data_IF_301887072449
#
_entry.id   IF_301887072449
#
_cell.length_a   1.000
_cell.length_b   1.000
_cell.length_c   1.000
_cell.angle_alpha   90.00
_cell.angle_beta   90.00
_cell.angle_gamma   90.00
#
_symmetry.space_group_name_H-M   'P 1'
#
loop_
_entity.id
_entity.type
_entity.pdbx_description
1 polymer ?
#
# COMPACT_ATOMS: atom_id res chain seq x y z
N UNK A 1 -9.92 -19.16 10.23
CA UNK A 1 -10.23 -18.45 9.03
C UNK A 1 -8.93 -17.89 8.01
N UNK A 2 -8.88 -17.28 6.71
CA UNK A 2 -7.95 -17.40 5.71
C UNK A 2 -7.45 -15.87 6.15
N UNK A 3 -7.90 -14.93 7.12
CA UNK A 3 -7.37 -13.52 6.67
C UNK A 3 -7.50 -12.92 8.70
N UNK A 4 -6.75 -12.13 8.61
CA UNK A 4 -6.75 -11.60 9.92
C UNK A 4 -6.68 -10.05 9.61
N UNK A 5 -7.63 -9.89 10.52
CA UNK A 5 -7.79 -8.53 10.90
C UNK A 5 -7.44 -8.24 11.97
N UNK A 6 -6.26 -6.97 12.29
CA UNK A 6 -5.63 -6.38 13.39
C UNK A 6 -5.64 -5.05 13.64
N UNK A 7 -6.48 -4.12 14.35
CA UNK A 7 -6.51 -3.01 14.68
C UNK A 7 -5.53 -2.45 15.78
N UNK A 8 -4.31 -1.78 15.18
CA UNK A 8 -3.80 -0.86 16.33
C UNK A 8 -4.77 0.06 17.21
N UNK A 9 -4.25 0.99 18.07
CA UNK A 9 -4.81 2.42 17.87
C UNK A 9 -3.89 3.29 18.10
N UNK A 10 -3.09 3.34 17.30
CA UNK A 10 -1.88 4.17 16.75
C UNK A 10 -3.10 5.73 15.98
N UNK A 11 -2.99 6.63 17.07
CA UNK A 11 -3.51 8.12 16.94
C UNK A 11 -2.17 9.17 16.29
N UNK A 12 -2.48 9.04 14.83
CA UNK A 12 -1.72 10.13 14.49
C UNK A 12 -3.12 11.47 14.55
N UNK A 13 -3.23 11.93 15.36
CA UNK A 13 -3.98 12.98 15.73
C UNK A 13 -3.19 14.21 16.30
N UNK A 14 -2.43 14.47 15.18
CA UNK A 14 -1.74 15.79 15.85
C UNK A 14 -1.42 16.84 16.90
N UNK A 15 -1.23 15.85 18.22
CA UNK A 15 -0.90 16.66 19.70
C UNK A 15 0.28 16.52 20.19
N UNK A 16 1.10 15.90 19.18
CA UNK A 16 3.22 15.68 19.45
C UNK A 16 3.79 15.95 18.45
N UNK A 17 4.63 17.26 18.51
CA UNK A 17 5.48 17.51 17.43
C UNK A 17 6.31 16.65 16.91
N UNK A 18 7.51 16.54 16.60
CA UNK A 18 8.58 16.32 15.63
C UNK A 18 9.43 15.30 15.89
N UNK A 19 8.85 15.06 17.62
CA UNK A 19 10.01 13.98 18.22
C UNK A 19 9.42 12.96 18.45
N UNK A 20 9.84 11.72 17.20
CA UNK A 20 9.49 10.36 17.00
C UNK A 20 9.84 9.44 17.82
N UNK A 21 10.32 9.74 19.37
CA UNK A 21 11.24 8.92 19.68
C UNK A 21 11.10 8.33 21.19
N UNK A 22 9.69 8.20 21.29
CA UNK A 22 8.80 7.69 22.36
C UNK A 22 7.81 6.55 22.32
N UNK A 23 7.74 5.89 21.44
CA UNK A 23 6.52 5.40 20.64
C UNK A 23 6.20 3.91 21.43
N UNK A 24 7.14 3.17 21.61
CA UNK A 24 7.04 2.33 22.14
C UNK A 24 6.35 1.16 23.10
N UNK A 25 5.21 2.15 23.84
CA UNK A 25 4.47 1.49 24.88
C UNK A 25 3.22 1.34 24.55
N UNK A 26 2.27 1.40 24.13
CA UNK A 26 1.01 1.88 23.54
C UNK A 26 0.31 1.37 22.04
N UNK A 27 0.89 1.51 21.29
CA UNK A 27 0.67 0.32 20.08
C UNK A 27 0.65 -0.33 19.75
N UNK A 28 -0.13 -1.79 18.97
CA UNK A 28 0.94 -3.17 18.91
C UNK A 28 2.01 -2.57 17.70
N UNK A 29 2.74 -3.31 17.83
CA UNK A 29 3.86 -2.86 17.08
C UNK A 29 4.20 -4.49 16.60
N UNK A 30 3.59 -4.85 15.49
CA UNK A 30 3.83 -6.06 14.52
C UNK A 30 6.08 -6.03 14.52
N UNK A 31 6.60 -6.95 15.34
CA UNK A 31 7.92 -6.76 15.18
C UNK A 31 7.78 -8.16 14.29
N UNK A 32 9.17 -8.16 13.84
CA UNK A 32 9.76 -9.28 13.81
C UNK A 32 9.54 -10.22 13.59
N UNK A 33 9.56 -10.09 15.36
CA UNK A 33 9.30 -11.71 15.79
C UNK A 33 8.09 -12.02 16.00
N UNK A 34 6.80 -11.60 15.92
CA UNK A 34 5.89 -11.64 16.21
C UNK A 34 5.21 -12.01 14.13
N UNK A 35 5.88 -11.99 13.50
CA UNK A 35 5.44 -12.31 11.86
C UNK A 35 5.71 -13.85 11.50
N UNK A 36 6.98 -14.42 12.10
CA UNK A 36 7.19 -15.47 11.95
C UNK A 36 6.35 -16.85 12.87
N UNK A 37 6.22 -15.92 13.99
CA UNK A 37 5.29 -16.70 14.99
C UNK A 37 3.75 -16.88 14.15
N UNK A 38 3.29 -15.66 13.61
CA UNK A 38 2.53 -15.36 12.82
C UNK A 38 2.11 -17.23 11.49
N UNK A 39 3.17 -17.02 10.59
CA UNK A 39 3.10 -17.78 9.59
C UNK A 39 3.47 -19.05 10.55
N UNK A 40 3.55 -19.71 11.83
CA UNK A 40 4.25 -20.75 12.20
C UNK A 40 2.51 -21.51 12.96
N UNK A 41 1.56 -20.61 13.32
CA UNK A 41 0.13 -20.69 13.87
C UNK A 41 -0.92 -20.22 12.84
N UNK A 42 -0.43 -19.65 11.88
CA UNK A 42 -1.71 -19.71 11.35
C UNK A 42 -0.89 -19.51 9.29
N UNK A 43 -0.84 -21.44 9.00
CA UNK A 43 0.42 -21.49 7.52
C UNK A 43 -0.90 -21.66 6.28
N UNK A 44 -2.18 -21.66 6.52
CA UNK A 44 -2.92 -21.05 5.56
C UNK A 44 -3.79 -19.84 5.26
N UNK A 45 -2.92 -18.56 6.02
CA UNK A 45 -3.21 -17.98 5.77
C UNK A 45 -3.36 -16.75 4.59
N UNK A 46 -4.28 -16.37 4.45
CA UNK A 46 -4.60 -15.64 3.02
C UNK A 46 -4.38 -14.11 2.89
N UNK A 47 -5.10 -13.65 3.71
CA UNK A 47 -5.10 -12.44 3.96
C UNK A 47 -4.25 -11.37 5.30
N UNK A 48 -4.43 -10.60 5.11
CA UNK A 48 -3.46 -10.26 6.57
C UNK A 48 -3.82 -8.59 6.57
N UNK A 49 -4.47 -8.09 7.23
CA UNK A 49 -5.05 -6.11 7.27
C UNK A 49 -4.52 -5.97 8.97
N UNK A 50 -4.15 -4.82 8.57
CA UNK A 50 -3.55 -3.96 9.77
C UNK A 50 -3.89 -2.59 9.33
N UNK A 51 -3.84 -1.93 10.42
CA UNK A 51 -4.91 -0.78 10.45
C UNK A 51 -4.46 0.12 11.40
N UNK A 52 -3.55 0.93 11.72
CA UNK A 52 -3.26 2.06 12.27
C UNK A 52 -2.54 1.39 13.52
N UNK A 53 -1.04 0.64 12.95
CA UNK A 53 -0.18 0.22 13.58
C UNK A 53 1.02 1.04 13.32
N UNK A 54 2.10 0.53 13.87
CA UNK A 54 3.37 1.17 13.83
C UNK A 54 4.26 -0.38 13.70
N UNK A 55 4.58 -0.22 12.44
CA UNK A 55 5.64 -1.30 11.69
C UNK A 55 6.82 -0.96 12.31
N UNK A 56 7.36 -0.96 13.75
CA UNK A 56 8.68 -0.56 14.04
C UNK A 56 9.74 -1.37 14.10
N UNK A 57 11.07 -1.04 14.28
CA UNK A 57 11.73 -1.48 14.85
C UNK A 57 11.37 -2.89 16.06
N UNK A 58 12.05 -4.22 15.83
CA UNK A 58 11.97 -4.92 17.00
C UNK A 58 13.09 -4.40 18.03
N UNK A 59 13.40 -5.15 19.34
CA UNK A 59 14.04 -4.96 20.04
C UNK A 59 15.73 -4.98 19.88
N UNK A 60 15.76 -5.74 18.59
CA UNK A 60 17.25 -5.93 18.20
C UNK A 60 17.89 -5.44 16.62
N UNK A 61 16.70 -4.32 16.33
CA UNK A 61 16.72 -3.20 15.66
C UNK A 61 16.57 -3.83 14.01
N UNK A 62 16.04 -4.78 14.25
CA UNK A 62 15.28 -5.12 12.59
C UNK A 62 14.23 -4.89 12.33
N UNK A 63 13.58 -3.85 10.91
CA UNK A 63 12.83 -3.45 10.61
C UNK A 63 12.00 -4.71 9.90
N UNK A 64 10.87 -4.83 10.10
CA UNK A 64 9.81 -5.37 9.11
C UNK A 64 9.95 -5.71 7.83
N UNK A 65 10.39 -6.30 7.05
CA UNK A 65 10.17 -6.63 5.07
C UNK A 65 8.92 -7.68 4.85
N UNK A 66 9.17 -7.62 3.92
CA UNK A 66 7.94 -9.07 3.01
C UNK A 66 8.57 -10.12 3.05
N UNK A 67 9.50 -9.94 3.52
CA UNK A 67 10.22 -11.53 3.56
C UNK A 67 10.00 -12.40 4.80
N UNK A 68 9.09 -11.40 5.95
CA UNK A 68 8.85 -12.03 6.91
C UNK A 68 7.66 -12.60 6.95
N UNK A 69 6.79 -12.49 6.29
CA UNK A 69 4.98 -12.22 5.61
C UNK A 69 4.51 -14.32 5.13
N UNK A 70 4.11 -14.16 5.89
CA UNK A 70 3.44 -15.64 5.19
C UNK A 70 3.40 -15.77 3.48
N UNK A 71 4.44 -16.78 2.84
CA UNK A 71 4.58 -16.89 1.46
C UNK A 71 3.14 -17.17 1.03
N UNK A 72 2.11 -17.47 1.44
CA UNK A 72 0.96 -17.95 1.19
C UNK A 72 0.16 -17.14 1.18
N UNK A 73 0.31 -15.67 1.62
CA UNK A 73 -0.61 -14.59 1.49
C UNK A 73 -0.73 -13.76 0.07
N UNK A 74 -2.42 -13.51 -0.29
CA UNK A 74 -2.88 -13.35 -1.34
C UNK A 74 -3.33 -11.93 -0.97
N UNK A 75 -3.42 -11.54 -0.18
CA UNK A 75 -4.37 -10.49 0.55
C UNK A 75 -3.84 -9.25 1.55
N UNK A 76 -2.88 -8.16 1.37
CA UNK A 76 -1.99 -7.54 1.90
C UNK A 76 -2.87 -6.23 2.25
N UNK A 77 -3.18 -6.04 3.55
CA UNK A 77 -3.68 -3.90 3.84
C UNK A 77 -2.63 -3.44 5.06
N UNK A 78 -2.01 -2.84 5.30
CA UNK A 78 -1.60 -1.90 5.98
C UNK A 78 -2.03 -0.24 6.40
N UNK A 79 -3.05 -0.36 6.65
CA UNK A 79 -3.82 1.03 6.47
C UNK A 79 -3.42 1.64 7.15
N UNK A 80 -3.08 2.90 6.96
CA UNK A 80 -2.20 4.09 8.33
C UNK A 80 -1.33 3.36 9.08
N UNK A 81 -0.79 2.55 8.95
CA UNK A 81 0.27 1.91 9.05
C UNK A 81 1.71 2.86 9.23
N UNK A 82 2.56 2.66 10.15
CA UNK A 82 3.79 3.81 9.94
C UNK A 82 5.11 2.58 10.04
N UNK A 83 5.75 2.64 8.82
CA UNK A 83 6.71 1.75 8.14
C UNK A 83 7.91 2.46 7.64
N UNK A 84 9.20 1.63 7.44
CA UNK A 84 10.13 2.35 6.82
C UNK A 84 9.86 1.24 4.96
N UNK A 85 9.18 2.47 4.27
CA UNK A 85 9.43 1.71 2.75
C UNK A 85 10.22 1.33 1.80
N UNK A 86 11.47 1.82 1.91
CA UNK A 86 13.18 1.02 1.60
C UNK A 86 13.26 -0.50 1.87
N UNK A 87 13.48 -0.46 3.20
CA UNK A 87 13.52 -1.67 4.10
C UNK A 87 12.32 -3.04 3.82
N UNK A 88 11.02 -2.03 4.05
CA UNK A 88 9.74 -2.84 3.77
C UNK A 88 10.07 -3.67 2.09
N UNK A 89 10.08 -3.17 1.08
CA UNK A 89 10.23 -3.57 -0.01
C UNK A 89 11.74 -4.24 -0.61
N UNK A 90 13.10 -3.80 0.55
CA UNK A 90 14.22 -4.40 -0.03
C UNK A 90 15.19 -5.80 0.11
N UNK A 91 13.76 -6.80 0.55
CA UNK A 91 14.16 -8.78 0.81
C UNK A 91 13.43 -9.10 -0.32
N UNK A 92 14.22 -9.56 -1.25
CA UNK A 92 13.56 -9.96 -2.51
C UNK A 92 12.25 -9.88 -3.05
N UNK A 93 11.51 -8.35 -3.14
CA UNK A 93 10.46 -7.77 -3.26
C UNK A 93 9.71 -8.73 -4.60
N UNK A 94 10.09 -9.53 -5.13
CA UNK A 94 9.93 -10.47 -6.09
C UNK A 94 8.95 -11.63 -5.88
N UNK A 95 9.10 -11.99 -4.85
CA UNK A 95 8.80 -13.77 -3.88
C UNK A 95 7.13 -13.16 -3.84
N UNK A 96 6.94 -12.57 -2.83
CA UNK A 96 5.44 -12.00 -1.97
C UNK A 96 4.82 -11.23 -3.03
N UNK A 97 5.42 -10.24 -3.57
CA UNK A 97 4.96 -9.03 -3.99
C UNK A 97 3.94 -9.21 -5.31
N UNK A 98 5.01 -10.22 -6.07
CA UNK A 98 4.33 -10.77 -7.56
C UNK A 98 3.15 -11.78 -7.06
N UNK A 99 2.80 -12.34 -6.13
CA UNK A 99 1.79 -13.46 -5.80
C UNK A 99 0.53 -12.43 -4.92
N UNK A 100 0.82 -11.26 -4.67
CA UNK A 100 -0.39 -10.44 -3.98
C UNK A 100 -1.10 -10.41 -5.04
N UNK A 101 -2.77 -10.65 -4.58
CA UNK A 101 -3.58 -10.09 -5.56
C UNK A 101 -4.28 -8.74 -5.42
N UNK A 102 -4.11 -8.31 -3.79
CA UNK A 102 -4.72 -6.90 -3.28
C UNK A 102 -3.78 -6.82 -2.46
N UNK A 103 -3.32 -5.67 -2.44
CA UNK A 103 -2.51 -4.33 -2.03
C UNK A 103 -3.39 -3.06 -1.54
N UNK A 104 -3.45 -3.33 -0.03
CA UNK A 104 -3.91 -1.47 0.30
C UNK A 104 -2.91 -1.24 1.29
N UNK A 105 -2.40 0.21 0.66
CA UNK A 105 -1.36 1.23 1.51
C UNK A 105 -1.86 2.81 2.32
N UNK A 106 -3.71 2.14 1.98
CA UNK A 106 -4.18 3.62 2.42
C UNK A 106 -4.15 4.32 3.54
N UNK A 107 -3.55 5.82 3.51
CA UNK A 107 -3.27 6.38 5.40
C UNK A 107 -1.47 6.29 5.43
N UNK A 108 -0.92 5.49 4.64
CA UNK A 108 0.41 5.48 4.81
C UNK A 108 1.19 7.23 4.34
N UNK A 109 1.72 7.90 5.15
CA UNK A 109 2.21 8.79 4.99
C UNK A 109 3.34 8.64 4.68
N UNK A 110 3.82 7.66 4.73
CA UNK A 110 5.25 7.55 4.27
C UNK A 110 5.49 6.88 2.77
N UNK A 111 4.17 6.41 1.92
CA UNK A 111 4.58 5.69 0.57
C UNK A 111 3.97 6.86 -0.52
N UNK A 112 5.06 6.41 -1.46
CA UNK A 112 5.98 8.08 -2.17
C UNK A 112 6.10 7.07 -3.73
N UNK A 113 6.35 7.67 -4.60
CA UNK A 113 6.84 7.51 -6.05
C UNK A 113 7.72 6.40 -5.99
N UNK A 114 8.71 6.42 -5.17
CA UNK A 114 9.16 5.05 -4.73
C UNK A 114 9.04 3.67 -4.56
N UNK A 115 7.93 4.00 -3.92
CA UNK A 115 6.84 2.90 -3.39
C UNK A 115 6.01 2.33 -4.78
N UNK A 116 5.73 2.96 -5.44
CA UNK A 116 4.91 2.86 -7.08
C UNK A 116 6.13 2.54 -7.94
N UNK A 117 7.21 3.23 -8.13
CA UNK A 117 8.16 2.22 -8.81
C UNK A 117 8.77 0.54 -8.54
N UNK A 118 8.48 0.01 -7.18
CA UNK A 118 8.74 -0.83 -6.92
C UNK A 118 7.86 -1.98 -7.27
N UNK A 119 6.53 -1.43 -6.78
CA UNK A 119 5.10 -1.97 -7.56
C UNK A 119 5.14 -2.67 -8.81
N UNK A 120 5.59 -1.10 -9.58
CA UNK A 120 5.48 -1.12 -11.13
C UNK A 120 6.45 -2.29 -11.37
N UNK A 121 7.48 -2.58 -10.66
CA UNK A 121 8.53 -3.74 -11.06
C UNK A 121 8.44 -5.36 -10.47
N UNK A 122 7.52 -5.37 -9.78
CA UNK A 122 7.67 -7.06 -9.24
C UNK A 122 5.84 -7.15 -9.10
N UNK A 123 4.96 -6.59 -9.13
CA UNK A 123 3.70 -6.61 -8.25
C UNK A 123 2.44 -7.12 -9.73
N UNK A 124 3.53 -8.10 -10.15
CA UNK A 124 2.59 -8.74 -11.60
C UNK A 124 1.53 -9.43 -11.64
N UNK A 125 0.61 -9.89 -10.37
CA UNK A 125 -0.64 -10.02 -9.81
C UNK A 125 -1.46 -9.25 -9.60
N UNK A 126 -1.12 -8.51 -9.14
CA UNK A 126 -1.69 -7.54 -8.42
C UNK A 126 -3.01 -6.97 -9.08
N UNK A 127 -4.17 -7.27 -8.53
CA UNK A 127 -5.97 -7.10 -9.20
C UNK A 127 -6.08 -5.46 -8.43
N UNK A 128 -6.14 -5.55 -7.34
CA UNK A 128 -6.13 -4.20 -6.72
C UNK A 128 -5.52 -3.41 -5.73
N UNK A 129 -5.26 -2.54 -6.25
CA UNK A 129 -4.46 -1.40 -5.20
C UNK A 129 -5.23 -0.17 -4.37
N UNK A 130 -5.10 -0.12 -3.39
CA UNK A 130 -5.28 1.31 -2.38
C UNK A 130 -4.33 1.94 -1.90
N UNK A 131 -4.45 3.16 -2.67
CA UNK A 131 -3.65 4.82 -2.39
C UNK A 131 -4.69 5.43 -1.90
N UNK A 132 -5.70 5.46 -0.78
CA UNK A 132 -6.57 6.51 -0.85
C UNK A 132 -5.73 7.46 0.94
N UNK A 133 -5.28 8.73 0.70
CA UNK A 133 -5.09 9.60 1.72
C UNK A 133 -3.43 9.33 1.67
N UNK A 134 -2.57 8.83 0.54
CA UNK A 134 -0.99 8.57 0.57
C UNK A 134 -0.93 10.25 -0.32
N UNK A 135 -0.55 11.20 0.80
CA UNK A 135 -0.39 12.25 0.28
C UNK A 135 1.16 12.66 -0.36
N UNK A 136 2.09 11.79 -0.77
CA UNK A 136 3.34 12.09 -1.46
C UNK A 136 2.68 10.94 -2.55
N UNK A 137 1.72 11.10 -3.13
CA UNK A 137 1.64 10.26 -4.48
C UNK A 137 0.58 11.70 -4.84
N UNK A 138 1.34 12.12 -6.17
CA UNK A 138 0.90 12.77 -6.97
C UNK A 138 1.05 12.10 -8.26
N UNK A 139 0.76 13.11 -9.92
CA UNK A 139 0.51 12.76 -10.82
C UNK A 139 1.86 12.00 -11.22
N UNK A 140 2.49 12.69 -11.46
CA UNK A 140 4.07 12.31 -11.74
C UNK A 140 3.88 10.79 -10.91
N UNK A 141 4.29 10.70 -9.48
CA UNK A 141 4.52 9.56 -9.42
C UNK A 141 3.73 8.15 -10.00
N UNK A 142 2.53 8.83 -10.43
CA UNK A 142 1.26 7.87 -10.78
C UNK A 142 1.62 7.08 -12.40
N UNK A 143 2.29 8.40 -12.81
CA UNK A 143 2.99 8.05 -14.20
C UNK A 143 3.64 7.00 -14.59
N UNK A 144 4.77 6.57 -13.42
CA UNK A 144 5.58 5.69 -13.46
C UNK A 144 4.68 4.05 -13.42
N UNK A 145 3.55 4.23 -13.39
CA UNK A 145 2.63 3.10 -13.39
C UNK A 145 1.91 2.68 -14.81
N UNK A 146 2.61 1.64 -15.56
CA UNK A 146 2.21 1.09 -17.28
C UNK A 146 1.71 -0.39 -16.70
N UNK A 147 2.81 -1.22 -16.50
CA UNK A 147 2.46 -2.18 -16.33
C UNK A 147 1.62 -3.02 -15.38
N UNK A 148 1.62 -2.39 -14.74
CA UNK A 148 1.04 -2.40 -13.33
C UNK A 148 -1.05 -2.31 -13.81
N UNK A 149 -0.68 -1.03 -14.27
CA UNK A 149 -2.32 -0.15 -14.22
C UNK A 149 -2.99 -1.71 -15.20
N UNK A 150 -2.37 -2.14 -16.57
CA UNK A 150 -2.80 -3.00 -17.56
C UNK A 150 -4.08 -4.35 -16.73
N UNK A 151 -3.34 -4.44 -15.78
CA UNK A 151 -3.62 -5.76 -15.18
C UNK A 151 -4.51 -5.10 -13.65
N UNK A 152 -4.84 -4.77 -13.07
CA UNK A 152 -5.23 -3.59 -11.95
C UNK A 152 -7.14 -3.89 -12.69
N UNK A 153 -7.80 -4.23 -11.52
CA UNK A 153 -9.43 -4.46 -12.22
C UNK A 153 -9.71 -3.42 -10.81
N UNK A 154 -8.99 -2.60 -9.77
CA UNK A 154 -9.88 -1.29 -8.90
C UNK A 154 -7.84 -1.22 -8.30
N UNK A 155 -8.89 0.06 -8.51
CA UNK A 155 -7.72 1.40 -7.84
C UNK A 155 -8.00 2.57 -7.16
N UNK A 156 -8.11 2.61 -6.15
CA UNK A 156 -7.68 3.56 -5.33
C UNK A 156 -7.01 4.75 -5.22
N UNK A 157 -7.34 5.76 -5.82
CA UNK A 157 -6.58 7.23 -5.50
C UNK A 157 -7.33 8.33 -5.07
N UNK A 158 -8.54 8.24 -3.96
CA UNK A 158 -8.71 9.04 -3.64
C UNK A 158 -8.14 9.63 -2.70
N UNK A 159 -8.33 11.22 -2.32
CA UNK A 159 -7.99 12.31 -1.20
C UNK A 159 -6.07 12.32 -1.82
N UNK A 160 -5.74 11.89 -3.05
CA UNK A 160 -4.05 12.42 -3.01
C UNK A 160 -4.36 12.85 -4.28
N UNK A 161 -3.01 13.74 -4.34
CA UNK A 161 -2.33 14.65 -5.50
C UNK A 161 -2.56 14.52 -7.00
N UNK A 162 -3.38 13.56 -7.01
CA UNK A 162 -3.72 13.58 -8.56
C UNK A 162 -4.34 14.36 -9.23
N UNK A 163 -3.97 15.39 -10.35
CA UNK A 163 -4.73 16.21 -11.56
C UNK A 163 -5.27 14.73 -12.99
N UNK A 164 -5.14 16.27 -13.57
CA UNK A 164 -6.35 15.89 -14.97
C UNK A 164 -4.60 14.94 -15.72
N UNK A 165 -4.13 15.17 -15.78
CA UNK A 165 -2.73 14.20 -16.44
C UNK A 165 -2.35 13.07 -15.81
N UNK A 166 -2.60 13.11 -14.42
CA UNK A 166 -2.53 11.87 -13.92
C UNK A 166 -3.55 10.86 -14.13
N UNK A 167 -5.03 11.31 -13.74
CA UNK A 167 -5.82 10.54 -14.33
C UNK A 167 -5.98 10.28 -15.90
N UNK A 168 -5.61 11.11 -16.88
CA UNK A 168 -5.42 10.42 -18.50
C UNK A 168 -4.64 9.78 -18.25
N UNK A 169 -3.48 9.51 -17.97
CA UNK A 169 -2.51 8.75 -18.01
C UNK A 169 -3.12 6.78 -17.56
N UNK A 170 -3.84 6.99 -16.15
CA UNK A 170 -4.19 5.92 -15.87
C UNK A 170 -5.36 5.55 -16.90
N UNK A 171 -6.58 6.76 -17.11
CA UNK A 171 -6.95 6.33 -18.19
C UNK A 171 -6.55 5.07 -19.52
N UNK A 172 -5.27 5.66 -19.99
CA UNK A 172 -4.94 5.33 -21.45
C UNK A 172 -4.27 3.79 -21.01
N UNK A 173 -3.28 3.47 -19.94
CA UNK A 173 -3.00 2.40 -19.33
C UNK A 173 -4.08 1.00 -18.78
N UNK A 174 -5.15 1.66 -18.06
CA UNK A 174 -5.72 0.96 -17.38
C UNK A 174 -7.04 0.21 -17.96
N UNK A 175 -6.47 -0.95 -19.08
CA UNK A 175 -7.47 -1.29 -19.72
C UNK A 175 -8.16 -2.62 -18.95
N UNK A 176 -8.03 -2.74 -17.49
CA UNK A 176 -9.06 -4.35 -17.09
C UNK A 176 -9.58 -3.92 -16.00
N UNK A 177 -9.15 -2.22 -15.86
CA UNK A 177 -9.80 -1.16 -14.36
C UNK A 177 -11.63 -1.82 -14.82
N UNK A 178 -12.42 -1.90 -13.55
CA UNK A 178 -13.73 -2.40 -13.44
C UNK A 178 -14.24 -1.14 -12.26
N UNK A 179 -13.15 -0.67 -11.66
CA UNK A 179 -13.45 0.23 -10.20
C UNK A 179 -12.23 1.50 -10.19
N UNK A 180 -12.73 2.45 -10.26
CA UNK A 180 -11.45 3.75 -10.23
C UNK A 180 -12.05 4.47 -9.27
N UNK A 181 -11.75 4.93 -7.89
CA UNK A 181 -11.85 6.08 -7.02
C UNK A 181 -10.66 7.20 -6.96
N UNK A 182 -11.28 8.81 -7.62
CA UNK A 182 -10.57 9.78 -7.58
C UNK A 182 -11.46 10.89 -6.50
N UNK A 183 -12.24 10.14 -5.84
CA UNK A 183 -12.63 11.26 -5.18
C UNK A 183 -11.81 12.16 -4.21
N UNK A 184 -12.09 13.85 -4.28
CA UNK A 184 -11.21 14.91 -3.29
C UNK A 184 -10.14 14.71 -4.12
N UNK A 185 -9.94 14.56 -5.20
CA UNK A 185 -8.62 14.94 -6.43
C UNK A 185 -8.84 16.24 -6.59
N UNK A 186 -7.85 17.10 -7.67
CA UNK A 186 -7.39 18.11 -8.32
C UNK A 186 -8.11 17.93 -9.70
N UNK A 187 -8.66 16.57 -9.96
CA UNK A 187 -8.96 16.40 -11.41
C UNK A 187 -10.74 16.70 -11.78
N UNK A 188 -10.74 17.89 -13.04
CA UNK A 188 -11.66 19.06 -13.75
C UNK A 188 -12.52 17.93 -14.41
N UNK A 189 -12.74 16.93 -14.50
CA UNK A 189 -13.47 15.86 -15.71
C UNK A 189 -12.69 16.10 -17.02
N UNK A 190 -11.95 17.01 -17.33
CA UNK A 190 -11.46 16.94 -18.80
C UNK A 190 -10.85 15.89 -19.21
N UNK A 191 -10.24 14.76 -18.71
CA UNK A 191 -9.66 13.44 -19.28
C UNK A 191 -10.67 12.30 -19.83
N UNK A 192 -12.03 12.48 -19.67
CA UNK A 192 -13.33 11.79 -19.82
C UNK A 192 -13.78 12.26 -20.95
N UNK A 193 -13.63 13.72 -21.45
CA UNK A 193 -14.13 14.32 -23.22
C UNK A 193 -12.64 13.46 -23.63
N UNK A 194 -11.68 13.09 -23.62
CA UNK A 194 -11.03 12.83 -24.73
C UNK A 194 -10.87 10.90 -24.70
N UNK A 195 -12.08 10.46 -24.02
CA UNK A 195 -11.92 9.05 -24.31
C UNK A 195 -12.54 9.06 -25.51
N UNK A 196 -12.77 7.94 -26.01
CA UNK A 196 -12.99 7.70 -27.62
C UNK A 196 -14.52 7.20 -26.46
N UNK A 197 -15.98 7.84 -27.49
CA UNK A 197 -17.11 7.42 -27.19
C UNK A 197 -17.39 5.76 -27.63
N UNK A 198 -17.31 4.86 -27.37
CA UNK A 198 -17.69 3.54 -27.04
C UNK A 198 -19.22 3.64 -27.95
#
# INVERSE_FOLDING_TARGET
>A
MRELHVRGCFLYRSRWGTHASSFHSLSPSLSSFTLPELHHRCPALRGLFLSDMALALDTNGQVPTLGHFPATLQSLGIRGCLFQPAPFFSEDPSQLVSRLRFLDLSSCIQVDACVLGHLEASASSLRALGLERCARIDSGSVLRLQQLLENLACLDLEATALDDAGLAHVLRHARSLEMLFVGNTSVTGRPFSALPRG
#
